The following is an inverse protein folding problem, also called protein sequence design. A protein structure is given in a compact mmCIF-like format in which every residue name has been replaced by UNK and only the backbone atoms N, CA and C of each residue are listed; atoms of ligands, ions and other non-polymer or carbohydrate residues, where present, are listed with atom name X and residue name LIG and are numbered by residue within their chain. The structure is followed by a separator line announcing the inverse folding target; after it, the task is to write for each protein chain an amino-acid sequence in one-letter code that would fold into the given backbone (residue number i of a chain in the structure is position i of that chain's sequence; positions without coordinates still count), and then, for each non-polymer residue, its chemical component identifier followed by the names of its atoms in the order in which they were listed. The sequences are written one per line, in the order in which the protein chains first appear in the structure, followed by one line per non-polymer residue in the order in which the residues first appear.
data_IF_344452001192
#
_entry.id   IF_344452001192
#
_cell.length_a   1.000
_cell.length_b   1.000
_cell.length_c   1.000
_cell.angle_alpha   90.00
_cell.angle_beta   90.00
_cell.angle_gamma   90.00
#
_symmetry.space_group_name_H-M   'P 1'
#
loop_
_entity.id
_entity.type
_entity.pdbx_description
1 polymer ?
#
# COMPACT_ATOMS: atom_id res chain seq x y z
N UNK A 1 -21.09 41.75 20.31
CA UNK A 1 -20.23 41.42 19.10
C UNK A 1 -20.59 39.57 18.62
N UNK A 2 -21.24 39.26 18.03
CA UNK A 2 -20.93 37.98 17.45
C UNK A 2 -20.14 37.94 16.16
N UNK A 3 -18.95 37.42 16.27
CA UNK A 3 -18.19 36.43 15.41
C UNK A 3 -17.08 35.41 15.84
N UNK A 4 -17.21 34.36 15.78
CA UNK A 4 -16.11 33.38 15.41
C UNK A 4 -16.91 32.13 14.68
N UNK A 5 -16.95 32.20 13.24
CA UNK A 5 -17.44 31.25 12.50
C UNK A 5 -16.85 29.43 13.48
N UNK A 6 -17.67 28.19 12.99
CA UNK A 6 -17.54 27.25 13.06
C UNK A 6 -16.11 26.75 12.63
N UNK A 7 -15.30 26.23 13.62
CA UNK A 7 -14.53 24.84 13.49
C UNK A 7 -15.18 24.38 13.26
N UNK A 8 -15.00 23.96 11.59
CA UNK A 8 -15.09 22.39 11.06
C UNK A 8 -13.78 22.03 10.71
N UNK A 9 -13.80 21.40 11.69
CA UNK A 9 -12.75 20.25 11.70
C UNK A 9 -12.99 19.46 10.68
N UNK A 10 -11.85 20.06 9.49
CA UNK A 10 -11.60 19.63 7.96
C UNK A 10 -11.56 17.80 8.30
N UNK A 11 -12.64 17.24 7.52
CA UNK A 11 -12.21 15.68 7.48
C UNK A 11 -11.27 14.96 7.64
N UNK A 12 -10.82 14.56 8.82
CA UNK A 12 -8.84 14.41 8.29
C UNK A 12 -8.82 13.31 7.82
N UNK A 13 -8.14 14.01 6.65
CA UNK A 13 -8.00 13.11 5.22
C UNK A 13 -6.53 12.40 5.95
N UNK A 14 -6.09 13.20 6.66
CA UNK A 14 -4.31 12.67 7.25
C UNK A 14 -4.96 10.87 8.28
N UNK A 15 -6.03 10.98 8.93
CA UNK A 15 -7.11 10.17 9.79
C UNK A 15 -7.42 8.93 9.00
N UNK A 16 -7.89 9.56 7.44
CA UNK A 16 -8.63 8.02 6.77
C UNK A 16 -7.00 8.11 5.92
N UNK A 17 -5.82 8.07 6.00
CA UNK A 17 -4.51 7.78 5.77
C UNK A 17 -3.91 7.05 6.22
N UNK A 18 -3.46 7.27 7.60
CA UNK A 18 -3.57 6.79 8.59
C UNK A 18 -4.26 5.38 9.39
N UNK A 19 -4.85 4.52 8.54
CA UNK A 19 -5.70 3.19 8.49
C UNK A 19 -4.76 2.55 9.37
N UNK A 20 -4.64 1.36 9.93
CA UNK A 20 -3.69 0.97 10.41
C UNK A 20 -4.04 -0.31 9.20
N UNK A 21 -2.57 -0.40 8.67
CA UNK A 21 -2.87 -1.50 7.24
C UNK A 21 -2.51 -2.19 7.87
N UNK A 22 -3.49 -3.73 7.94
CA UNK A 22 -3.40 -5.01 8.41
C UNK A 22 -2.68 -5.42 6.97
N UNK A 23 -2.08 -7.04 6.76
CA UNK A 23 -1.50 -7.65 6.11
C UNK A 23 -2.97 -7.95 5.25
N UNK A 24 -4.20 -8.50 5.69
CA UNK A 24 -5.37 -8.59 5.13
C UNK A 24 -6.51 -7.32 4.40
N UNK A 25 -5.93 -6.25 4.73
CA UNK A 25 -6.73 -5.41 4.33
C UNK A 25 -5.28 -4.86 2.68
N UNK A 26 -4.28 -5.38 3.10
CA UNK A 26 -3.12 -4.98 1.86
C UNK A 26 -3.85 -6.26 0.65
N UNK A 27 -4.15 -7.46 1.43
CA UNK A 27 -4.09 -8.59 0.30
C UNK A 27 -5.48 -8.31 -0.27
N UNK A 28 -6.42 -7.57 0.41
CA UNK A 28 -7.79 -7.61 0.05
C UNK A 28 -7.58 -6.50 -1.42
N UNK A 29 -6.80 -5.75 -0.98
CA UNK A 29 -6.75 -4.19 -1.82
C UNK A 29 -6.32 -4.68 -2.78
N UNK A 30 -5.19 -5.25 -3.15
CA UNK A 30 -4.42 -6.05 -4.28
C UNK A 30 -5.53 -7.06 -5.16
N UNK A 31 -6.48 -7.74 -4.72
CA UNK A 31 -7.34 -8.49 -4.81
C UNK A 31 -8.49 -8.08 -5.86
N UNK A 32 -8.94 -7.09 -5.01
CA UNK A 32 -9.73 -6.18 -5.62
C UNK A 32 -9.22 -5.30 -6.96
N UNK A 33 -8.45 -4.50 -6.72
CA UNK A 33 -7.25 -3.63 -7.80
C UNK A 33 -7.11 -5.07 -9.03
N UNK A 34 -6.80 -6.05 -8.64
CA UNK A 34 -6.37 -7.32 -9.94
C UNK A 34 -7.91 -7.17 -10.64
N UNK A 35 -9.22 -7.55 -10.03
CA UNK A 35 -10.01 -7.51 -10.85
C UNK A 35 -11.04 -6.44 -11.45
N UNK A 36 -10.47 -5.06 -10.70
CA UNK A 36 -11.61 -3.43 -11.37
C UNK A 36 -10.40 -2.74 -12.47
N UNK A 37 -11.29 -2.96 -13.56
CA UNK A 37 -10.96 -2.44 -14.97
C UNK A 37 -10.34 -1.11 -14.96
N UNK A 38 -10.71 -0.21 -13.93
CA UNK A 38 -10.44 1.23 -14.04
C UNK A 38 -8.78 1.40 -12.82
N UNK A 39 -8.60 0.14 -13.19
CA UNK A 39 -7.08 0.29 -11.98
C UNK A 39 -6.16 -0.32 -13.23
N UNK A 40 -5.73 1.20 -13.45
CA UNK A 40 -4.13 0.30 -14.77
C UNK A 40 -3.27 0.05 -14.05
N UNK A 41 -2.85 0.48 -13.13
CA UNK A 41 -0.91 0.20 -12.33
C UNK A 41 -1.33 0.39 -10.77
N UNK A 42 -0.31 -0.44 -10.27
CA UNK A 42 -0.33 -0.29 -8.35
C UNK A 42 1.01 0.24 -8.18
N UNK A 43 0.87 1.10 -6.89
CA UNK A 43 2.50 1.88 -6.36
C UNK A 43 2.38 1.46 -5.47
N UNK A 44 3.77 0.10 -4.93
CA UNK A 44 3.78 -0.20 -3.48
C UNK A 44 4.98 0.81 -3.17
N UNK A 45 4.68 1.14 -1.50
CA UNK A 45 5.40 2.24 -0.84
C UNK A 45 5.69 0.86 0.41
N UNK A 46 6.31 0.78 0.38
CA UNK A 46 6.87 -0.35 1.80
C UNK A 46 7.16 -0.08 3.01
N UNK A 47 6.42 0.78 3.98
CA UNK A 47 6.68 0.86 5.51
C UNK A 47 6.67 -0.33 6.46
N UNK A 48 7.86 -1.08 5.98
CA UNK A 48 7.79 -2.38 7.11
C UNK A 48 8.57 -2.20 8.39
N UNK A 49 8.20 -2.48 9.15
CA UNK A 49 9.01 -2.36 10.72
C UNK A 49 10.04 -3.91 10.26
N UNK A 50 10.92 -4.17 11.24
CA UNK A 50 11.99 -4.89 10.88
C UNK A 50 10.95 -6.32 11.90
N UNK A 51 11.56 -7.50 11.78
CA UNK A 51 11.07 -8.83 12.25
C UNK A 51 9.46 -9.56 11.97
N UNK A 52 9.55 -8.79 11.17
CA UNK A 52 7.42 -9.32 10.08
C UNK A 52 7.81 -10.53 9.41
N UNK A 53 8.58 -11.07 9.17
CA UNK A 53 8.95 -11.58 8.03
C UNK A 53 7.69 -12.81 7.67
N UNK A 54 6.99 -12.88 7.99
CA UNK A 54 5.63 -13.93 7.67
C UNK A 54 4.58 -13.06 7.32
N UNK A 55 4.69 -11.66 7.55
CA UNK A 55 3.72 -10.66 7.30
C UNK A 55 4.03 -10.56 5.69
N UNK A 56 5.29 -9.65 5.83
CA UNK A 56 6.15 -9.47 4.59
C UNK A 56 6.37 -10.70 3.57
N UNK A 57 5.98 -12.06 3.68
CA UNK A 57 5.77 -13.26 2.69
C UNK A 57 4.58 -13.21 2.16
N UNK A 58 3.33 -12.91 3.26
CA UNK A 58 2.07 -13.16 2.56
C UNK A 58 1.64 -11.67 1.73
N UNK A 59 2.03 -10.72 2.18
CA UNK A 59 2.25 -9.70 1.32
C UNK A 59 2.94 -9.59 -0.22
N UNK A 60 3.90 -10.37 -0.38
CA UNK A 60 4.68 -10.64 -1.34
C UNK A 60 3.79 -11.73 -2.47
N UNK A 61 3.52 -12.70 -1.62
CA UNK A 61 2.70 -13.55 -2.04
C UNK A 61 1.20 -12.94 -2.94
N UNK A 62 0.86 -11.72 -2.39
CA UNK A 62 -0.01 -10.85 -3.34
C UNK A 62 0.06 -10.33 -4.12
N UNK A 63 1.45 -9.33 -4.16
CA UNK A 63 1.95 -9.38 -5.35
C UNK A 63 2.14 -9.66 -6.22
N UNK A 64 2.65 -10.78 -5.80
CA UNK A 64 3.22 -11.81 -7.06
C UNK A 64 1.82 -12.43 -7.89
N UNK A 65 0.50 -12.70 -7.14
CA UNK A 65 -0.93 -12.99 -7.52
C UNK A 65 -1.51 -11.84 -8.22
N UNK A 66 -1.48 -10.58 -8.01
CA UNK A 66 -1.69 -9.70 -8.98
C UNK A 66 -1.02 -9.60 -10.04
N UNK A 67 0.48 -9.79 -10.03
CA UNK A 67 1.17 -9.93 -11.54
C UNK A 67 0.30 -10.84 -12.58
N UNK A 68 -0.22 -11.66 -12.21
CA UNK A 68 -1.28 -12.21 -13.22
C UNK A 68 -2.52 -11.77 -13.57
N UNK A 69 -2.61 -10.59 -13.35
CA UNK A 69 -3.43 -9.24 -14.31
C UNK A 69 -2.80 -8.84 -15.62
N UNK A 70 -2.32 -8.71 -15.59
CA UNK A 70 -0.81 -8.22 -16.55
C UNK A 70 -1.05 -6.60 -16.16
N UNK A 71 -1.56 -6.05 -15.09
CA UNK A 71 -1.61 -4.96 -14.42
C UNK A 71 0.14 -4.57 -14.30
N UNK A 72 1.10 -3.44 -14.52
CA UNK A 72 1.70 -3.40 -13.98
C UNK A 72 2.06 -3.24 -12.30
N UNK A 73 3.12 -3.16 -11.64
CA UNK A 73 3.34 -2.74 -9.91
C UNK A 73 4.22 -2.47 -9.82
N UNK A 74 4.69 -1.52 -9.25
CA UNK A 74 5.93 -0.98 -9.39
C UNK A 74 6.30 -0.26 -7.70
N UNK A 75 7.58 -0.48 -7.03
CA UNK A 75 7.79 0.06 -6.01
C UNK A 75 8.55 0.96 -5.63
N UNK A 76 8.63 1.99 -4.60
CA UNK A 76 8.73 3.10 -4.64
C UNK A 76 9.49 2.90 -2.91
N UNK A 77 11.08 2.62 -3.00
CA UNK A 77 11.78 2.22 -1.89
C UNK A 77 12.11 3.89 -1.22
N UNK A 78 11.68 4.29 -0.24
CA UNK A 78 11.96 5.29 0.60
C UNK A 78 13.77 5.03 1.20
N UNK A 79 13.72 3.69 1.82
CA UNK A 79 14.37 3.25 2.80
C UNK A 79 15.01 1.44 2.30
N UNK A 80 15.76 1.34 1.84
CA UNK A 80 16.51 0.07 1.40
C UNK A 80 16.51 -1.33 2.40
N UNK A 81 15.42 -1.28 3.62
CA UNK A 81 15.24 -2.01 4.41
C UNK A 81 15.73 -3.55 4.17
N UNK A 82 16.13 -4.61 4.44
CA UNK A 82 15.72 -6.01 3.93
C UNK A 82 14.44 -6.51 3.50
N UNK A 83 13.98 -6.18 4.25
CA UNK A 83 11.92 -6.76 3.96
C UNK A 83 11.74 -5.37 2.84
N UNK A 84 12.06 -4.16 2.69
CA UNK A 84 11.38 -3.39 2.04
C UNK A 84 11.86 -3.90 0.52
N UNK A 85 13.13 -4.19 0.69
CA UNK A 85 14.17 -4.43 -0.76
C UNK A 85 13.39 -5.75 -0.94
N UNK A 86 13.27 -7.29 -0.48
CA UNK A 86 12.84 -8.28 -0.40
C UNK A 86 10.93 -8.21 -0.82
N UNK A 87 10.16 -6.94 -0.69
CA UNK A 87 8.74 -7.03 -1.29
C UNK A 87 9.14 -5.93 -2.68
N UNK A 88 9.70 -5.51 -2.77
CA UNK A 88 10.62 -4.57 -4.30
C UNK A 88 11.06 -5.00 -5.36
N UNK A 89 11.76 -6.52 -5.00
CA UNK A 89 11.80 -7.34 -5.81
C UNK A 89 11.17 -8.76 -6.43
N UNK A 90 9.75 -8.29 -5.60
CA UNK A 90 8.41 -9.05 -6.53
C UNK A 90 7.91 -8.56 -7.22
N UNK A 91 7.65 -6.89 -6.78
CA UNK A 91 7.15 -5.87 -7.97
C UNK A 91 8.29 -5.74 -9.71
N UNK A 92 7.43 -5.32 -10.26
CA UNK A 92 7.84 -5.61 -12.45
C UNK A 92 9.31 -4.14 -12.37
N UNK A 93 9.06 -3.33 -11.56
CA UNK A 93 9.85 -1.95 -11.44
C UNK A 93 9.45 -1.73 -9.95
N UNK A 94 11.42 -0.87 -9.19
CA UNK A 94 11.07 -0.62 -8.62
C UNK A 94 11.85 1.05 -8.30
N UNK A 95 11.97 1.78 -8.02
CA UNK A 95 12.31 3.44 -7.62
C UNK A 95 12.78 3.94 -6.81
#
# INVERSE_FOLDING_TARGET
MPDSLGEQEADDVFGLINQRDTVLSFVSALRKAKADERISAVVLIPSITEGLWGKVQEIRDAVIDFKESDKPIVAYLEYGTGQAYYLASACERFL
#
